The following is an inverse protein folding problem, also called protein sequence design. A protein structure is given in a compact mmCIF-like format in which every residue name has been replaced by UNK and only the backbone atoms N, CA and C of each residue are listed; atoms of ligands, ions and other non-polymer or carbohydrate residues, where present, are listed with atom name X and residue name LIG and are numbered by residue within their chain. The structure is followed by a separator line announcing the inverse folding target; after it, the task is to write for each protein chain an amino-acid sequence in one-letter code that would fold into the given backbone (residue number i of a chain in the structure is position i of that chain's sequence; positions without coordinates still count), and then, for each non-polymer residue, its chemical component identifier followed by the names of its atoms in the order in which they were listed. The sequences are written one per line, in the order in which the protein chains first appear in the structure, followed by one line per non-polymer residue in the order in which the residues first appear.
data_IF_763422768571
#
_entry.id   IF_763422768571
#
_cell.length_a   1.000
_cell.length_b   1.000
_cell.length_c   1.000
_cell.angle_alpha   90.00
_cell.angle_beta   90.00
_cell.angle_gamma   90.00
#
_symmetry.space_group_name_H-M   'P 1'
#
loop_
_entity.id
_entity.type
_entity.pdbx_description
1 polymer ?
#
# COMPACT_ATOMS: atom_id res chain seq x y z
N UNK A 1 -39.81 -15.03 -83.94
CA UNK A 1 -40.82 -13.50 -83.56
C UNK A 1 -39.54 -13.53 -82.02
N UNK A 2 -38.34 -12.10 -82.16
CA UNK A 2 -38.01 -12.20 -81.13
C UNK A 2 -38.87 -11.04 -80.01
N UNK A 3 -38.95 -10.96 -78.78
CA UNK A 3 -38.77 -10.02 -78.37
C UNK A 3 -37.89 -10.41 -76.44
N UNK A 4 -36.88 -9.80 -76.58
CA UNK A 4 -35.93 -9.87 -75.44
C UNK A 4 -36.27 -8.21 -74.55
N UNK A 5 -36.16 -8.62 -73.56
CA UNK A 5 -36.26 -7.20 -72.33
C UNK A 5 -35.02 -7.67 -71.33
N UNK A 6 -34.30 -6.40 -71.07
CA UNK A 6 -32.86 -6.52 -70.62
C UNK A 6 -33.48 -5.49 -68.90
N UNK A 7 -32.88 -6.48 -67.75
CA UNK A 7 -33.12 -5.21 -66.72
C UNK A 7 -31.86 -4.44 -66.57
N UNK A 8 -32.39 -3.06 -66.52
CA UNK A 8 -31.13 -1.81 -65.69
C UNK A 8 -30.24 -1.87 -64.95
N UNK A 9 -29.07 -2.29 -64.72
CA UNK A 9 -28.00 -1.74 -64.09
C UNK A 9 -27.84 -0.58 -63.38
N UNK A 10 -28.26 -0.21 -62.22
CA UNK A 10 -27.72 0.77 -61.51
C UNK A 10 -26.65 0.76 -60.68
N UNK A 11 -26.06 2.02 -61.84
CA UNK A 11 -24.93 2.48 -61.35
C UNK A 11 -24.41 2.93 -59.78
N UNK A 12 -22.76 1.94 -59.49
CA UNK A 12 -22.74 2.57 -58.13
C UNK A 12 -21.60 4.19 -57.94
N UNK A 13 -22.51 5.02 -56.93
CA UNK A 13 -21.87 6.36 -56.92
C UNK A 13 -20.37 5.96 -56.81
N UNK A 14 -19.89 6.73 -57.53
CA UNK A 14 -18.32 7.43 -57.52
C UNK A 14 -18.17 8.14 -56.26
N UNK A 15 -17.50 8.11 -54.99
CA UNK A 15 -16.88 8.78 -54.10
C UNK A 15 -16.06 9.69 -54.36
N UNK A 16 -16.90 11.17 -54.55
CA UNK A 16 -16.03 12.07 -54.81
C UNK A 16 -14.72 12.57 -53.85
N UNK A 17 -13.74 12.54 -54.52
CA UNK A 17 -12.76 12.81 -53.82
C UNK A 17 -12.23 14.51 -53.34
N UNK A 18 -12.56 14.68 -52.09
CA UNK A 18 -13.10 16.07 -51.67
C UNK A 18 -11.64 16.58 -51.08
N UNK A 19 -10.63 17.35 -51.33
CA UNK A 19 -9.28 17.27 -51.22
C UNK A 19 -8.97 18.29 -49.65
N UNK A 20 -10.04 19.04 -49.66
CA UNK A 20 -10.64 19.88 -48.32
C UNK A 20 -10.42 19.44 -47.15
N UNK A 21 -11.10 17.55 -46.74
CA UNK A 21 -11.34 16.65 -46.20
C UNK A 21 -9.66 15.92 -45.93
N UNK A 22 -9.25 15.76 -46.67
CA UNK A 22 -7.78 15.31 -46.51
C UNK A 22 -6.73 16.46 -46.04
N UNK A 23 -7.02 17.56 -46.28
CA UNK A 23 -5.92 18.67 -45.91
C UNK A 23 -6.63 18.68 -44.67
N UNK A 24 -7.71 18.93 -44.19
CA UNK A 24 -8.00 18.80 -42.72
C UNK A 24 -7.60 17.46 -41.87
N UNK A 25 -7.50 16.56 -41.93
CA UNK A 25 -7.62 15.47 -41.64
C UNK A 25 -5.42 15.22 -41.48
N UNK A 26 -4.92 15.75 -42.60
CA UNK A 26 -3.22 15.99 -42.17
C UNK A 26 -3.32 17.13 -41.25
N UNK A 27 -3.98 17.96 -41.13
CA UNK A 27 -3.45 19.45 -40.56
C UNK A 27 -3.96 18.83 -38.67
N UNK A 28 -4.99 18.00 -38.79
CA UNK A 28 -4.91 17.29 -36.83
C UNK A 28 -4.16 16.50 -36.83
N UNK A 29 -3.71 15.19 -37.89
CA UNK A 29 -2.58 14.69 -37.48
C UNK A 29 -1.36 15.48 -37.23
N UNK A 30 -0.65 15.90 -38.16
CA UNK A 30 0.12 16.92 -37.84
C UNK A 30 -0.08 17.88 -36.73
N UNK A 31 -1.21 18.44 -35.82
CA UNK A 31 -1.21 18.72 -34.64
C UNK A 31 -1.27 17.73 -33.71
N UNK A 32 -1.71 16.84 -33.93
CA UNK A 32 -1.76 15.73 -33.00
C UNK A 32 -0.07 15.19 -32.68
N UNK A 33 0.72 15.21 -33.27
CA UNK A 33 1.75 14.44 -33.78
C UNK A 33 3.02 15.87 -32.95
N UNK A 34 2.49 17.17 -33.24
CA UNK A 34 3.30 17.92 -32.69
C UNK A 34 3.16 18.12 -30.84
N UNK A 35 1.65 17.97 -30.71
CA UNK A 35 1.89 17.76 -29.30
C UNK A 35 2.29 16.25 -28.08
N UNK A 36 2.88 15.50 -29.33
CA UNK A 36 3.38 14.16 -28.61
C UNK A 36 5.26 14.53 -28.37
N UNK A 37 5.61 15.93 -28.59
CA UNK A 37 7.24 15.88 -28.99
C UNK A 37 7.41 17.16 -27.68
N UNK A 38 6.54 17.34 -26.59
CA UNK A 38 6.53 17.60 -25.04
C UNK A 38 7.56 16.66 -24.61
N UNK A 39 8.67 17.53 -23.97
CA UNK A 39 10.00 17.03 -23.13
C UNK A 39 9.06 16.94 -22.34
N UNK A 40 9.39 15.54 -21.88
CA UNK A 40 9.37 14.62 -20.37
C UNK A 40 10.62 15.03 -19.59
N UNK A 41 10.00 15.95 -18.32
CA UNK A 41 11.34 16.15 -18.02
C UNK A 41 11.25 15.06 -16.61
N UNK A 42 11.86 14.04 -16.95
CA UNK A 42 12.41 13.33 -16.11
C UNK A 42 12.84 14.15 -14.66
N UNK A 43 12.50 13.99 -13.58
CA UNK A 43 12.88 14.21 -12.12
C UNK A 43 14.25 13.61 -12.06
N UNK A 44 15.40 13.66 -12.07
CA UNK A 44 16.35 12.82 -12.29
C UNK A 44 17.09 13.24 -10.21
N UNK A 45 16.54 12.64 -9.06
CA UNK A 45 16.95 12.81 -8.19
C UNK A 45 18.79 12.16 -7.69
N UNK A 46 19.30 12.81 -7.14
CA UNK A 46 20.73 12.61 -7.15
C UNK A 46 21.01 11.42 -5.96
N UNK A 47 19.48 11.19 -5.21
CA UNK A 47 19.15 10.06 -4.40
C UNK A 47 18.09 9.54 -4.46
N UNK A 48 18.34 8.14 -4.93
CA UNK A 48 16.88 6.54 -4.83
C UNK A 48 16.92 6.45 -3.51
N UNK A 49 15.64 6.68 -2.66
CA UNK A 49 15.22 6.03 -1.75
C UNK A 49 14.30 4.67 -2.49
N UNK A 50 14.09 3.63 -1.15
CA UNK A 50 13.52 2.75 -1.53
C UNK A 50 13.20 2.59 -0.31
N UNK A 51 11.52 1.91 -0.10
CA UNK A 51 10.71 1.66 1.27
C UNK A 51 10.68 0.32 1.07
N UNK A 52 11.20 -0.12 2.28
CA UNK A 52 10.80 -2.54 2.21
C UNK A 52 9.95 -2.49 3.96
N UNK A 53 8.68 -3.04 3.33
CA UNK A 53 7.95 -3.14 4.73
C UNK A 53 7.74 -5.02 4.73
N UNK A 54 7.99 -5.44 5.69
CA UNK A 54 7.79 -6.81 5.86
C UNK A 54 6.74 -7.51 6.90
N UNK A 55 6.06 -7.99 5.99
CA UNK A 55 4.52 -8.87 6.04
C UNK A 55 4.81 -8.89 7.84
N UNK A 56 3.79 -8.44 8.67
CA UNK A 56 3.20 -8.71 9.98
C UNK A 56 2.61 -6.92 10.30
N UNK A 57 2.13 -6.79 9.21
CA UNK A 57 1.34 -5.14 9.49
C UNK A 57 0.65 -4.98 11.26
N UNK A 58 1.54 -4.04 11.90
CA UNK A 58 0.68 -4.28 13.02
C UNK A 58 -0.40 -2.81 12.84
N UNK A 59 -1.61 -2.77 13.85
CA UNK A 59 -1.92 -1.57 13.67
C UNK A 59 -1.36 -0.49 14.65
N UNK A 60 0.07 -0.59 15.30
CA UNK A 60 0.31 0.16 15.95
C UNK A 60 1.52 0.56 15.74
N UNK A 61 1.71 1.97 15.00
CA UNK A 61 2.90 2.64 14.15
C UNK A 61 3.95 2.23 15.07
N UNK A 62 4.07 2.41 16.33
CA UNK A 62 5.44 2.27 16.81
C UNK A 62 5.80 0.99 16.69
N UNK A 63 4.99 -0.69 16.57
CA UNK A 63 5.77 -1.64 16.07
C UNK A 63 6.43 -1.67 14.65
N UNK A 64 6.17 -0.61 14.02
CA UNK A 64 7.32 -0.82 12.72
C UNK A 64 8.27 -0.23 12.89
N UNK A 65 8.51 0.27 14.40
CA UNK A 65 10.09 1.14 14.42
C UNK A 65 10.62 0.26 15.83
N UNK A 66 10.04 -0.52 16.22
CA UNK A 66 9.86 -1.34 17.49
C UNK A 66 11.95 -1.89 17.40
N UNK A 67 13.01 -1.95 18.11
CA UNK A 67 14.01 -2.19 18.07
C UNK A 67 14.20 -3.42 17.43
N UNK A 68 14.73 -4.28 17.11
CA UNK A 68 15.03 -5.84 16.54
C UNK A 68 13.57 -6.24 15.77
N UNK A 69 12.75 -6.15 15.03
CA UNK A 69 11.01 -6.30 14.84
C UNK A 69 11.57 -6.12 13.14
N UNK A 70 12.70 -5.05 12.35
CA UNK A 70 13.03 -5.12 11.53
C UNK A 70 11.73 -5.10 10.40
N UNK A 71 10.76 -4.54 10.81
CA UNK A 71 8.87 -4.56 10.04
C UNK A 71 9.18 -3.04 8.81
N UNK A 72 10.23 -2.42 9.26
CA UNK A 72 10.56 -1.08 8.30
C UNK A 72 11.97 -1.01 8.14
N UNK A 73 12.41 -0.76 6.94
CA UNK A 73 13.59 -0.57 6.42
C UNK A 73 13.25 0.48 5.28
N UNK A 74 14.75 1.64 5.72
CA UNK A 74 14.82 2.63 4.13
C UNK A 74 16.18 2.72 3.73
N UNK A 75 15.92 2.35 2.26
CA UNK A 75 17.53 1.94 1.81
C UNK A 75 17.27 3.57 0.95
N UNK A 76 18.66 3.91 0.98
CA UNK A 76 18.77 5.54 0.52
C UNK A 76 20.49 5.01 -0.31
N UNK A 77 20.23 5.27 -1.31
CA UNK A 77 21.43 5.10 -2.47
C UNK A 77 21.59 6.62 -3.53
N UNK A 78 23.04 7.15 -2.59
CA UNK A 78 23.24 8.39 -3.97
C UNK A 78 23.75 8.10 -5.08
N UNK A 79 23.47 8.65 -6.34
CA UNK A 79 23.27 7.82 -7.52
C UNK A 79 24.16 9.02 -7.96
N UNK A 80 24.45 9.78 -7.29
CA UNK A 80 25.08 11.40 -8.01
C UNK A 80 26.80 10.93 -7.51
N UNK A 81 27.47 10.49 -8.60
CA UNK A 81 28.91 10.44 -7.57
C UNK A 81 29.85 11.93 -8.03
N UNK A 82 29.25 12.65 -8.34
CA UNK A 82 30.24 13.98 -8.45
C UNK A 82 30.49 14.56 -6.75
N UNK A 83 29.05 14.47 -5.86
CA UNK A 83 29.34 14.57 -4.93
C UNK A 83 29.63 13.74 -3.76
N UNK A 84 30.99 13.73 -3.06
CA UNK A 84 31.43 12.80 -2.21
C UNK A 84 30.66 12.34 -1.11
N UNK A 85 30.02 13.58 -0.20
CA UNK A 85 29.48 13.75 0.90
C UNK A 85 28.37 14.33 0.91
N UNK A 86 26.75 13.33 0.63
CA UNK A 86 25.33 14.73 0.58
C UNK A 86 24.79 14.57 2.92
N UNK A 87 24.67 15.45 2.47
CA UNK A 87 23.83 15.16 4.06
C UNK A 87 22.36 15.62 3.95
N UNK A 88 21.73 14.92 4.71
CA UNK A 88 20.08 15.14 3.97
C UNK A 88 19.40 14.62 5.62
N UNK A 89 18.24 15.22 4.94
CA UNK A 89 17.21 14.95 6.48
C UNK A 89 16.05 14.31 5.79
N UNK A 90 15.25 13.51 7.01
CA UNK A 90 13.70 12.57 6.00
C UNK A 90 12.70 13.52 6.47
N UNK A 91 11.67 13.61 6.11
CA UNK A 91 10.40 13.48 5.90
C UNK A 91 9.36 12.14 5.57
N UNK A 92 8.99 11.82 7.07
CA UNK A 92 7.90 10.85 7.26
C UNK A 92 6.77 11.49 6.57
N UNK A 93 5.95 10.47 5.98
CA UNK A 93 4.60 11.26 5.53
C UNK A 93 3.69 9.87 5.56
N UNK A 94 2.33 9.45 6.42
CA UNK A 94 1.34 8.79 6.12
C UNK A 94 0.27 8.86 6.07
N UNK A 95 -0.24 8.41 4.79
CA UNK A 95 -1.67 8.67 4.11
C UNK A 95 -2.44 7.28 4.31
N UNK A 96 -3.90 7.60 4.47
CA UNK A 96 -4.60 6.49 4.42
C UNK A 96 -6.01 6.92 3.72
N UNK A 97 -6.20 6.10 2.50
CA UNK A 97 -7.37 6.05 1.42
C UNK A 97 -6.90 6.99 0.72
N UNK A 98 -5.64 7.42 -0.10
CA UNK A 98 -4.87 8.19 -0.27
C UNK A 98 -4.97 10.34 0.29
N UNK A 99 -5.43 10.14 1.65
CA UNK A 99 -5.49 11.33 2.27
C UNK A 99 -4.35 11.45 3.12
N UNK A 100 -3.74 12.59 3.52
CA UNK A 100 -2.58 12.91 4.03
C UNK A 100 -2.99 12.56 5.45
N UNK A 101 -2.64 11.75 6.40
CA UNK A 101 -3.02 11.43 8.23
C UNK A 101 -2.16 12.20 8.83
N UNK A 102 -1.16 11.96 8.78
CA UNK A 102 -0.15 12.36 9.67
C UNK A 102 1.49 12.50 8.89
N UNK A 103 2.16 13.37 9.17
CA UNK A 103 3.44 13.86 8.28
C UNK A 103 4.57 14.30 9.61
N UNK A 104 5.62 14.05 9.15
CA UNK A 104 6.98 14.89 10.08
C UNK A 104 6.20 16.48 10.24
N UNK A 105 7.30 16.99 11.66
CA UNK A 105 6.94 18.17 11.98
C UNK A 105 8.07 18.81 11.06
N UNK A 106 7.11 20.34 10.47
CA UNK A 106 8.01 21.41 9.66
C UNK A 106 8.73 21.92 10.75
N UNK A 107 9.98 21.89 10.14
CA UNK A 107 11.08 22.87 10.98
C UNK A 107 11.78 21.48 12.48
N UNK A 108 11.39 20.30 11.95
CA UNK A 108 12.26 19.33 13.11
C UNK A 108 13.62 19.17 12.42
N UNK A 109 14.21 19.80 13.89
CA UNK A 109 16.01 19.61 13.52
C UNK A 109 16.83 18.53 14.28
N UNK A 110 16.87 17.77 13.17
CA UNK A 110 17.42 16.26 13.62
C UNK A 110 18.30 16.11 13.00
N UNK A 111 19.76 15.43 14.09
CA UNK A 111 20.88 14.78 13.15
C UNK A 111 20.74 14.66 11.93
N UNK A 112 21.70 15.21 10.74
CA UNK A 112 21.93 15.03 9.31
C UNK A 112 22.32 13.45 9.12
N UNK A 113 21.53 13.13 8.65
CA UNK A 113 22.09 11.39 7.32
C UNK A 113 22.97 11.55 6.97
N UNK A 114 24.13 11.11 6.58
CA UNK A 114 25.65 11.24 6.13
C UNK A 114 25.04 10.34 4.83
N UNK A 115 25.28 10.42 3.79
CA UNK A 115 25.46 9.25 2.72
C UNK A 115 27.09 9.40 1.83
N UNK A 116 27.25 8.08 1.35
CA UNK A 116 28.83 8.22 0.70
C UNK A 116 27.92 7.73 -0.45
N UNK A 117 28.74 8.37 -1.72
CA UNK A 117 28.56 8.45 -3.20
C UNK A 117 28.61 6.96 -3.70
N UNK A 118 27.65 6.50 -4.19
CA UNK A 118 27.99 5.26 -4.97
C UNK A 118 27.30 3.87 -4.34
N UNK A 119 27.17 4.28 -2.41
CA UNK A 119 27.27 3.11 -1.59
C UNK A 119 25.46 3.34 -1.06
N UNK A 120 24.83 2.07 -1.09
CA UNK A 120 23.33 2.45 -0.03
C UNK A 120 23.48 2.32 1.42
N UNK A 121 23.29 3.23 1.76
CA UNK A 121 22.40 3.42 3.46
C UNK A 121 21.49 2.66 3.47
N UNK A 122 21.65 1.84 4.51
CA UNK A 122 20.11 1.15 4.91
C UNK A 122 20.07 1.56 6.36
N UNK A 123 18.45 2.22 6.91
CA UNK A 123 18.16 2.76 7.61
C UNK A 123 17.08 1.67 8.21
N UNK A 124 17.71 1.36 9.72
CA UNK A 124 16.00 0.12 10.30
C UNK A 124 15.20 0.95 10.80
N UNK A 125 13.85 0.24 11.37
CA UNK A 125 12.91 0.66 11.68
C UNK A 125 13.72 1.50 13.63
N UNK A 126 14.40 1.56 14.02
CA UNK A 126 14.81 1.88 15.18
C UNK A 126 15.54 3.37 14.69
N UNK A 127 16.21 3.65 14.30
CA UNK A 127 16.95 4.54 13.60
C UNK A 127 15.67 5.40 13.19
N UNK A 128 14.63 4.89 12.12
CA UNK A 128 13.32 5.84 12.20
C UNK A 128 12.54 6.22 12.96
N UNK A 129 12.83 5.66 14.19
CA UNK A 129 11.52 5.93 15.08
C UNK A 129 11.49 7.54 15.18
N UNK A 130 12.52 8.15 15.99
CA UNK A 130 12.86 9.56 16.12
C UNK A 130 11.56 10.27 14.88
N UNK A 131 11.29 9.73 13.57
CA UNK A 131 10.39 10.60 12.70
C UNK A 131 8.99 10.11 12.94
N UNK A 132 8.80 8.78 13.47
CA UNK A 132 7.78 8.53 13.74
C UNK A 132 7.07 8.99 15.43
N UNK A 133 7.91 9.43 16.02
CA UNK A 133 7.60 9.46 17.58
C UNK A 133 6.17 10.86 17.36
N UNK A 134 5.61 10.67 18.14
CA UNK A 134 3.96 11.42 18.30
C UNK A 134 4.52 13.21 18.46
N UNK A 135 5.43 13.49 19.34
CA UNK A 135 6.03 14.67 19.61
C UNK A 135 6.63 15.05 18.04
N UNK A 136 6.38 14.36 17.39
CA UNK A 136 7.53 14.70 16.07
C UNK A 136 6.53 15.12 14.86
N UNK A 137 5.56 14.39 14.94
CA UNK A 137 4.55 14.24 13.77
C UNK A 137 3.42 15.57 13.82
N UNK A 138 3.11 15.72 12.83
CA UNK A 138 1.92 16.86 12.92
C UNK A 138 0.60 16.38 12.11
N UNK A 139 -0.15 16.33 12.80
CA UNK A 139 -1.53 15.24 12.25
C UNK A 139 -2.38 16.72 11.69
N UNK A 140 -3.46 15.69 10.42
CA UNK A 140 -4.37 16.56 9.70
C UNK A 140 -5.17 16.17 9.57
N UNK A 141 -5.51 14.77 9.64
CA UNK A 141 -6.75 13.92 9.10
C UNK A 141 -6.81 13.62 10.25
N UNK A 142 -6.33 13.16 11.42
CA UNK A 142 -6.97 12.05 12.32
C UNK A 142 -6.67 12.88 14.05
N UNK A 143 -7.26 12.90 14.80
CA UNK A 143 -7.57 13.10 16.43
C UNK A 143 -6.03 12.83 17.00
N UNK A 144 -5.20 13.92 17.63
CA UNK A 144 -3.40 13.56 18.18
C UNK A 144 -4.40 13.14 19.79
N UNK A 145 -4.55 13.56 20.49
CA UNK A 145 -5.44 13.06 21.46
C UNK A 145 -6.64 11.54 21.67
N UNK A 146 -6.83 10.94 20.63
CA UNK A 146 -6.94 9.42 20.22
C UNK A 146 -5.65 9.11 19.87
N UNK A 147 -4.84 9.15 19.13
CA UNK A 147 -3.97 8.84 18.48
C UNK A 147 -2.98 8.25 20.00
N UNK A 148 -2.83 9.11 21.07
CA UNK A 148 -1.90 9.20 22.05
C UNK A 148 -2.51 8.14 22.61
N UNK A 149 -3.55 8.44 23.26
CA UNK A 149 -4.45 7.23 24.15
C UNK A 149 -4.34 5.66 23.40
N UNK A 150 -4.67 5.63 22.13
CA UNK A 150 -4.54 4.15 22.04
C UNK A 150 -3.38 3.96 21.19
N UNK A 151 -2.57 4.80 20.56
CA UNK A 151 -1.19 4.41 19.40
C UNK A 151 -1.69 3.70 18.10
N UNK A 152 -3.03 3.47 18.05
CA UNK A 152 -3.71 2.26 17.28
C UNK A 152 -4.15 3.47 15.61
N UNK A 153 -3.45 2.49 14.66
CA UNK A 153 -3.92 3.30 13.70
C UNK A 153 -5.63 2.61 13.42
N UNK A 154 -6.35 3.21 12.50
CA UNK A 154 -7.90 2.53 12.21
C UNK A 154 -7.75 1.49 10.80
N UNK A 155 -8.45 0.03 10.38
CA UNK A 155 -8.36 -0.08 9.37
C UNK A 155 -8.37 0.89 8.13
N UNK A 156 -8.12 0.44 7.39
CA UNK A 156 -7.70 1.07 5.87
C UNK A 156 -6.41 0.80 4.88
N UNK A 157 -6.13 1.12 3.82
CA UNK A 157 -4.95 1.14 3.22
C UNK A 157 -4.44 2.05 2.90
N UNK A 158 -2.66 1.62 4.21
CA UNK A 158 -2.28 2.97 4.52
C UNK A 158 -0.76 3.12 2.93
N UNK A 159 -0.82 4.00 3.07
CA UNK A 159 0.90 4.70 2.18
C UNK A 159 1.66 5.47 3.10
N UNK A 160 2.83 4.53 3.35
CA UNK A 160 3.99 5.21 4.17
C UNK A 160 4.91 5.77 3.20
N UNK A 161 5.55 7.12 3.82
CA UNK A 161 6.29 7.12 2.60
C UNK A 161 7.82 8.46 3.40
N UNK A 162 8.40 7.73 2.72
CA UNK A 162 9.82 9.01 2.80
C UNK A 162 10.48 9.99 1.41
N UNK A 163 10.77 11.26 2.10
CA UNK A 163 11.49 11.93 1.09
C UNK A 163 12.69 12.76 1.65
N UNK A 164 14.06 12.52 1.57
CA UNK A 164 14.87 13.16 1.48
C UNK A 164 15.07 14.48 0.90
N UNK A 165 15.26 15.06 1.97
CA UNK A 165 15.91 16.52 1.46
C UNK A 165 16.96 17.35 2.02
N UNK A 166 17.80 18.13 1.37
CA UNK A 166 18.30 18.63 1.48
C UNK A 166 18.99 19.33 2.70
N UNK A 167 19.90 18.77 3.68
CA UNK A 167 20.07 19.29 5.08
C UNK A 167 20.27 20.67 5.32
N UNK A 168 21.35 21.50 4.47
CA UNK A 168 21.22 22.90 4.42
C UNK A 168 19.85 23.50 3.91
N UNK A 169 19.57 22.86 3.11
CA UNK A 169 18.42 23.66 1.93
C UNK A 169 16.60 22.70 2.36
N UNK A 170 16.52 22.93 3.65
CA UNK A 170 15.26 21.82 4.00
C UNK A 170 14.02 21.94 2.79
N UNK A 171 13.77 22.95 1.86
CA UNK A 171 12.74 22.97 0.70
C UNK A 171 13.13 22.33 -0.20
N UNK A 172 14.81 21.38 -0.58
CA UNK A 172 14.86 21.39 -1.67
C UNK A 172 14.66 19.44 -1.64
N UNK A 173 14.08 18.83 -2.26
CA UNK A 173 13.65 17.40 -2.05
C UNK A 173 15.05 17.21 -3.10
N UNK A 174 15.66 16.28 -2.84
CA UNK A 174 16.84 15.38 -2.99
C UNK A 174 17.00 13.68 -3.27
N UNK A 175 15.89 13.24 -3.01
CA UNK A 175 15.35 12.10 -3.44
C UNK A 175 13.98 11.95 -4.73
N UNK A 176 13.72 10.82 -4.90
CA UNK A 176 12.32 10.61 -5.14
C UNK A 176 11.68 10.37 -4.05
N UNK A 177 10.22 10.39 -3.90
CA UNK A 177 9.21 9.89 -3.01
C UNK A 177 8.95 8.10 -2.51
N UNK A 178 10.20 7.73 -1.67
CA UNK A 178 9.77 6.32 -1.70
C UNK A 178 8.77 6.01 -0.54
N UNK A 179 7.86 4.88 -1.47
CA UNK A 179 6.30 4.82 -0.40
C UNK A 179 6.48 3.31 -0.33
N UNK A 180 6.07 2.77 0.50
CA UNK A 180 5.39 1.32 0.93
C UNK A 180 4.32 1.51 1.25
N UNK A 181 2.82 0.56 0.98
CA UNK A 181 1.66 0.29 1.08
C UNK A 181 1.44 -1.08 2.13
N UNK A 182 0.94 -0.88 2.48
CA UNK A 182 -0.01 -1.69 3.33
C UNK A 182 -1.59 -1.60 3.86
N UNK A 183 -2.08 -2.99 4.05
CA UNK A 183 -3.18 -2.62 4.52
C UNK A 183 -3.49 -3.43 5.67
N UNK A 184 -4.50 -2.46 6.64
CA UNK A 184 -4.65 -3.09 8.08
C UNK A 184 -6.16 -3.42 7.92
N UNK A 185 -6.72 -4.19 8.21
CA UNK A 185 -8.00 -4.89 9.06
C UNK A 185 -7.41 -5.85 10.37
N UNK A 186 -9.21 -5.98 11.05
CA UNK A 186 -8.92 -6.50 12.58
C UNK A 186 -9.38 -8.32 11.45
N UNK A 187 -8.61 -8.81 11.97
CA UNK A 187 -8.44 -10.31 11.54
C UNK A 187 -9.68 -10.39 12.90
N UNK A 188 -11.20 -10.97 12.52
CA UNK A 188 -12.35 -11.96 13.16
C UNK A 188 -11.36 -12.98 13.45
N UNK A 189 -11.91 -13.60 14.84
CA UNK A 189 -11.77 -15.12 15.05
C UNK A 189 -12.64 -16.24 14.02
N UNK A 190 -11.91 -17.42 13.52
CA UNK A 190 -13.00 -18.01 12.95
C UNK A 190 -14.00 -18.24 13.57
N UNK A 191 -15.19 -18.81 13.12
CA UNK A 191 -16.40 -18.63 13.36
C UNK A 191 -16.68 -20.46 13.62
N UNK A 192 -16.91 -20.99 14.67
CA UNK A 192 -16.94 -22.56 14.67
C UNK A 192 -18.43 -22.88 14.25
N UNK A 193 -18.29 -23.77 12.68
CA UNK A 193 -19.34 -24.27 12.30
C UNK A 193 -20.17 -25.75 12.91
N UNK A 194 -19.09 -26.59 13.22
CA UNK A 194 -19.41 -27.63 13.95
C UNK A 194 -17.73 -28.06 14.96
N UNK A 195 -18.10 -28.96 15.86
CA UNK A 195 -19.91 -29.27 16.38
C UNK A 195 -20.39 -28.27 16.75
N UNK A 196 -21.81 -27.37 16.95
CA UNK A 196 -22.39 -26.50 17.35
C UNK A 196 -22.30 -26.38 18.83
N UNK A 197 -22.33 -25.24 19.13
CA UNK A 197 -22.31 -25.22 20.85
C UNK A 197 -23.83 -26.30 21.46
N UNK A 198 -23.22 -26.90 22.85
CA UNK A 198 -24.61 -27.30 23.22
C UNK A 198 -24.99 -28.65 22.37
N UNK A 199 -24.40 -29.09 21.10
CA UNK A 199 -25.11 -30.57 20.73
C UNK A 199 -24.34 -31.54 21.15
N UNK A 200 -25.74 -32.42 21.65
CA UNK A 200 -24.91 -33.22 22.60
C UNK A 200 -24.23 -34.79 20.96
N UNK A 201 -22.89 -34.84 21.15
CA UNK A 201 -22.18 -35.76 20.69
C UNK A 201 -22.67 -36.87 21.11
N UNK A 202 -23.02 -37.94 20.59
CA UNK A 202 -23.31 -39.34 20.85
C UNK A 202 -21.85 -40.19 20.52
N UNK A 203 -21.78 -41.08 21.82
CA UNK A 203 -20.13 -41.84 21.97
C UNK A 203 -20.84 -43.40 20.57
N UNK A 204 -19.28 -42.86 20.34
CA UNK A 204 -19.17 -43.61 19.02
C UNK A 204 -17.80 -44.67 19.27
N UNK A 205 -17.63 -46.07 18.91
CA UNK A 205 -16.46 -46.51 18.57
C UNK A 205 -15.87 -46.68 17.44
N UNK A 206 -15.08 -46.55 16.66
CA UNK A 206 -14.23 -45.63 17.14
C UNK A 206 -15.25 -43.95 17.20
N UNK A 207 -14.65 -43.16 18.04
CA UNK A 207 -15.24 -41.68 17.64
C UNK A 207 -14.36 -40.60 17.30
N UNK A 208 -15.27 -40.32 16.19
CA UNK A 208 -15.09 -39.42 15.23
C UNK A 208 -15.74 -37.99 15.36
N UNK A 209 -15.14 -37.06 15.26
CA UNK A 209 -15.72 -35.79 15.79
C UNK A 209 -15.10 -34.45 14.66
N UNK A 210 -15.99 -34.44 13.66
CA UNK A 210 -15.39 -33.49 12.72
C UNK A 210 -15.82 -32.10 12.92
N UNK A 211 -14.53 -31.17 13.42
CA UNK A 211 -14.57 -29.71 13.62
C UNK A 211 -14.40 -29.11 12.15
N UNK A 212 -15.31 -27.99 11.77
CA UNK A 212 -15.17 -27.48 10.87
C UNK A 212 -15.61 -25.55 11.16
N UNK A 213 -14.96 -24.93 10.46
CA UNK A 213 -15.43 -23.81 11.01
C UNK A 213 -14.95 -22.45 9.29
N UNK A 214 -15.67 -21.63 9.80
CA UNK A 214 -15.62 -20.40 8.75
C UNK A 214 -14.92 -18.87 8.92
N UNK A 215 -13.36 -18.74 8.53
CA UNK A 215 -12.62 -18.37 8.41
C UNK A 215 -13.26 -16.60 8.15
N UNK A 216 -12.59 -15.77 8.58
CA UNK A 216 -13.45 -14.51 8.93
C UNK A 216 -11.93 -13.25 8.96
N UNK A 217 -11.15 -13.60 8.69
CA UNK A 217 -9.82 -13.00 7.98
C UNK A 217 -9.68 -12.19 6.86
N UNK A 218 -11.09 -12.54 5.81
CA UNK A 218 -10.65 -11.91 4.31
C UNK A 218 -10.87 -10.40 4.19
N UNK A 219 -10.88 -9.63 5.18
CA UNK A 219 -10.98 -8.22 5.21
C UNK A 219 -9.78 -7.50 4.85
N UNK A 220 -8.19 -8.36 4.82
CA UNK A 220 -7.14 -8.02 4.59
C UNK A 220 -6.72 -8.58 3.48
N UNK A 221 -6.47 -8.16 2.09
CA UNK A 221 -5.72 -8.85 1.34
C UNK A 221 -4.19 -9.41 1.46
N UNK A 222 -3.87 -8.61 2.43
CA UNK A 222 -2.70 -9.16 3.42
C UNK A 222 -2.66 -10.59 4.18
N UNK A 223 -3.67 -10.79 4.93
CA UNK A 223 -4.45 -12.07 5.93
C UNK A 223 -5.06 -13.05 5.01
N UNK A 224 -5.11 -12.48 3.87
CA UNK A 224 -5.79 -14.12 2.60
C UNK A 224 -4.75 -15.33 2.35
N UNK A 225 -3.34 -15.16 2.48
CA UNK A 225 -2.73 -16.20 2.18
C UNK A 225 -1.72 -16.54 3.41
N UNK A 226 -1.89 -16.38 4.62
CA UNK A 226 -0.83 -16.41 5.65
C UNK A 226 -1.49 -16.56 6.77
N UNK A 227 -2.04 -17.57 7.12
CA UNK A 227 -2.47 -17.64 8.96
C UNK A 227 -2.49 -19.03 8.98
N UNK A 228 -1.84 -19.04 10.71
CA UNK A 228 -2.22 -20.14 11.65
C UNK A 228 -3.08 -20.38 12.64
N UNK A 229 -4.18 -21.20 12.59
CA UNK A 229 -4.43 -21.72 13.55
C UNK A 229 -4.20 -22.54 14.79
N UNK A 230 -4.65 -21.66 15.98
CA UNK A 230 -4.26 -22.68 16.94
C UNK A 230 -5.56 -23.18 18.09
N UNK A 231 -5.83 -24.70 17.41
CA UNK A 231 -6.93 -25.36 17.84
C UNK A 231 -6.94 -25.49 19.48
N UNK A 232 -7.76 -25.07 20.41
CA UNK A 232 -7.07 -26.22 21.55
C UNK A 232 -8.60 -26.71 22.01
N UNK A 233 -8.72 -28.02 22.75
CA UNK A 233 -9.60 -29.07 23.25
C UNK A 233 -9.42 -28.73 24.46
N UNK A 234 -11.04 -28.63 25.27
CA UNK A 234 -10.84 -28.85 26.39
C UNK A 234 -12.07 -29.30 26.93
N UNK A 235 -12.10 -30.35 27.87
CA UNK A 235 -13.24 -31.33 28.88
C UNK A 235 -14.00 -30.45 29.48
N UNK A 236 -14.81 -30.19 29.32
CA UNK A 236 -15.58 -29.43 30.50
C UNK A 236 -16.46 -30.33 31.14
N UNK A 237 -15.71 -30.37 32.51
CA UNK A 237 -17.14 -31.43 33.35
C UNK A 237 -18.09 -30.42 33.98
N UNK A 238 -19.26 -30.93 33.39
CA UNK A 238 -20.19 -30.21 34.26
C UNK A 238 -20.11 -30.25 35.32
N UNK A 239 -20.70 -29.32 36.50
CA UNK A 239 -20.71 -28.83 37.46
C UNK A 239 -21.72 -29.83 38.42
N UNK A 240 -21.17 -30.02 39.58
CA UNK A 240 -21.96 -31.42 40.07
C UNK A 240 -23.45 -31.08 40.66
N UNK A 241 -24.08 -32.13 39.89
CA UNK A 241 -25.23 -32.62 40.26
C UNK A 241 -26.42 -31.25 39.94
N UNK A 242 -27.11 -31.91 39.00
CA UNK A 242 -28.71 -31.90 39.28
C UNK A 242 -29.51 -33.27 39.02
N UNK A 243 -29.43 -33.65 39.89
CA UNK A 243 -30.52 -34.87 40.20
C UNK A 243 -31.41 -35.07 39.58
N UNK A 244 -31.38 -35.86 38.31
CA UNK A 244 -32.76 -36.20 37.52
C UNK A 244 -33.79 -36.90 38.44
N UNK A 245 -34.88 -36.67 38.47
CA UNK A 245 -36.13 -36.94 39.37
C UNK A 245 -36.52 -38.13 38.35
#
# INVERSE_FOLDING_TARGET
MQNQVYPKFVGRESQCFNPIVYLTQLLIFAAFSLLSLSPAYSQNYPIQAQVQLVPSYSAFLPDLVSPGAEKLRLVLTQRDLTRTDLAVRLEFRLERDGRLMMRSRQGLNLPPIQLMAGAPLLLSGADLAIYLETSNLDFVAYDPAQYERTKALPEGFYTLSFTAYDYFRPDVPVSNVAAGNYFLAKAQPPLLNQPFCGNPLPVRQPQLINFSWTPRHQHSPNSAYQIEYTFRLYEIRPPAAMPTK
#
